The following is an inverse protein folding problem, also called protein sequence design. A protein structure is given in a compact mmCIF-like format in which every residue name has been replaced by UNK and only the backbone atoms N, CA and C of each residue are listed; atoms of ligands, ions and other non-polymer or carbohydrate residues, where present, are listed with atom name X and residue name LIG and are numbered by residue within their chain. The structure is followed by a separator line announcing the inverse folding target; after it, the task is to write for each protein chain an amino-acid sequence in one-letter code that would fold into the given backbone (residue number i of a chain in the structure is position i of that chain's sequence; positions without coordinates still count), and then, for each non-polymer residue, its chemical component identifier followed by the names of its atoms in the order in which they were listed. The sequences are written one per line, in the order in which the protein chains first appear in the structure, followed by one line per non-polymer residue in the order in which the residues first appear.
data_IF_364147108462
#
_entry.id   IF_364147108462
#
_cell.length_a   1.000
_cell.length_b   1.000
_cell.length_c   1.000
_cell.angle_alpha   90.00
_cell.angle_beta   90.00
_cell.angle_gamma   90.00
#
_symmetry.space_group_name_H-M   'P 1'
#
loop_
_entity.id
_entity.type
_entity.pdbx_description
1 polymer ?
#
# COMPACT_ATOMS: atom_id res chain seq x y z
N UNK A 1 15.07 22.48 11.50
CA UNK A 1 14.11 21.04 10.97
C UNK A 1 14.56 20.90 9.56
N UNK A 2 15.61 20.04 9.35
CA UNK A 2 15.77 19.37 7.95
C UNK A 2 15.19 19.45 6.79
N UNK A 3 15.52 20.06 6.11
CA UNK A 3 15.04 20.00 4.48
C UNK A 3 15.23 18.25 4.31
N UNK A 4 14.12 17.73 4.03
CA UNK A 4 13.37 16.62 4.04
C UNK A 4 13.65 16.49 2.56
N UNK A 5 14.21 15.50 1.77
CA UNK A 5 14.86 15.27 0.74
C UNK A 5 13.60 15.61 0.07
N UNK A 6 13.81 16.51 -1.14
CA UNK A 6 12.62 16.92 -1.59
C UNK A 6 12.51 15.89 -3.05
N UNK A 7 13.12 14.75 -3.39
CA UNK A 7 13.35 13.78 -4.13
C UNK A 7 12.31 12.98 -3.77
N UNK A 8 11.83 13.06 -3.21
CA UNK A 8 10.60 11.78 -2.82
C UNK A 8 9.75 12.33 -3.70
N UNK A 9 8.80 11.52 -4.35
CA UNK A 9 7.42 12.39 -4.60
C UNK A 9 6.78 11.38 -4.57
N UNK A 10 5.26 11.72 -3.71
CA UNK A 10 4.27 10.75 -3.43
C UNK A 10 2.90 11.07 -3.92
N UNK A 11 2.12 10.04 -4.63
CA UNK A 11 0.84 9.98 -5.44
C UNK A 11 0.07 9.16 -4.64
N UNK A 12 -1.66 9.68 -4.78
CA UNK A 12 -2.81 8.22 -4.88
C UNK A 12 -1.99 7.46 -5.40
N UNK A 13 -2.60 6.85 -5.03
CA UNK A 13 -2.38 4.93 -5.72
C UNK A 13 -3.98 4.70 -6.35
N UNK A 14 -3.75 4.67 -7.64
CA UNK A 14 -5.17 4.17 -8.15
C UNK A 14 -5.09 2.29 -7.72
N UNK A 15 -6.16 1.74 -9.04
CA UNK A 15 -6.41 -0.11 -9.24
C UNK A 15 -4.87 -0.89 -10.26
N UNK A 16 -4.40 0.41 -10.83
CA UNK A 16 -2.96 -0.51 -11.39
C UNK A 16 -1.68 -0.63 -10.12
N UNK A 17 -2.13 -0.08 -9.30
CA UNK A 17 -0.63 -0.68 -8.26
C UNK A 17 -1.64 -1.68 -7.20
N UNK A 18 -2.32 -2.45 -7.43
CA UNK A 18 -3.20 -3.23 -6.66
C UNK A 18 -1.64 -4.43 -5.91
N UNK A 19 -1.18 -5.00 -6.98
CA UNK A 19 0.24 -5.56 -6.79
C UNK A 19 1.31 -4.83 -6.22
N UNK A 20 1.59 -4.01 -6.34
CA UNK A 20 2.37 -3.67 -5.67
C UNK A 20 2.02 -3.16 -4.08
N UNK A 21 1.26 -2.74 -4.15
CA UNK A 21 0.41 -2.42 -2.32
C UNK A 21 0.12 -3.83 -1.57
N UNK A 22 -0.23 -4.43 -2.75
CA UNK A 22 -0.12 -6.05 -2.34
C UNK A 22 1.05 -6.42 -1.47
N UNK A 23 2.20 -6.37 -2.50
CA UNK A 23 2.90 -6.97 -2.21
C UNK A 23 3.77 -6.36 -0.83
N UNK A 24 3.99 -5.00 -1.02
CA UNK A 24 4.15 -4.29 0.63
C UNK A 24 3.91 -4.83 1.79
N UNK A 25 2.57 -4.97 1.61
CA UNK A 25 1.32 -5.32 2.91
C UNK A 25 2.29 -6.62 3.56
N UNK A 26 1.82 -7.75 2.45
CA UNK A 26 2.44 -9.41 3.37
C UNK A 26 4.23 -9.04 3.20
N UNK A 27 5.34 -8.26 2.82
CA UNK A 27 6.75 -8.47 2.90
C UNK A 27 6.32 -7.52 4.05
N UNK A 28 6.26 -6.19 4.33
CA UNK A 28 6.03 -5.75 5.61
C UNK A 28 5.39 -6.68 7.05
N UNK A 29 4.07 -7.17 6.62
CA UNK A 29 3.70 -8.11 8.07
C UNK A 29 4.26 -9.61 8.39
N UNK A 30 5.53 -10.03 7.27
CA UNK A 30 6.31 -11.15 7.27
C UNK A 30 7.42 -10.12 8.20
N UNK A 31 8.35 -8.91 7.87
CA UNK A 31 9.26 -8.37 8.04
C UNK A 31 9.25 -7.99 9.73
N UNK A 32 7.71 -7.52 10.35
CA UNK A 32 7.41 -6.37 11.33
C UNK A 32 6.76 -7.86 12.63
N UNK A 33 6.14 -8.62 11.76
CA UNK A 33 5.06 -9.73 13.18
C UNK A 33 5.98 -10.97 12.60
N UNK A 34 6.19 -11.25 11.36
CA UNK A 34 6.52 -12.64 11.40
C UNK A 34 5.27 -13.38 10.54
N UNK A 35 4.17 -12.78 10.64
CA UNK A 35 3.39 -13.25 10.37
C UNK A 35 3.05 -13.51 8.79
N UNK A 36 2.77 -14.63 8.65
CA UNK A 36 2.13 -14.91 7.04
C UNK A 36 0.29 -14.30 7.07
N UNK A 37 0.15 -13.45 6.23
CA UNK A 37 -1.15 -13.13 5.98
C UNK A 37 -2.05 -14.00 5.22
N UNK A 38 -3.38 -14.09 5.00
CA UNK A 38 -4.10 -14.29 4.03
C UNK A 38 -4.31 -13.51 2.92
N UNK A 39 -3.65 -14.30 1.69
CA UNK A 39 -3.60 -13.28 0.47
C UNK A 39 -4.94 -12.86 -0.13
N UNK A 40 -5.54 -13.80 -0.26
CA UNK A 40 -6.96 -13.47 -0.94
C UNK A 40 -7.90 -12.23 -0.18
N UNK A 41 -7.80 -12.65 0.85
CA UNK A 41 -8.26 -11.39 2.06
C UNK A 41 -7.74 -10.10 2.27
N UNK A 42 -6.07 -9.85 1.47
CA UNK A 42 -5.69 -8.64 1.42
C UNK A 42 -6.09 -8.32 0.28
N UNK A 43 -5.49 -8.81 -0.88
CA UNK A 43 -5.85 -8.62 -2.17
C UNK A 43 -7.27 -8.02 -2.20
N UNK A 44 -8.18 -8.60 -1.87
CA UNK A 44 -9.87 -7.98 -2.24
C UNK A 44 -9.90 -7.12 -1.25
N UNK A 45 -9.65 -6.36 0.21
CA UNK A 45 -9.39 -5.69 0.75
C UNK A 45 -9.04 -4.18 0.17
N UNK A 46 -7.47 -4.55 -0.38
CA UNK A 46 -6.83 -3.57 -0.81
C UNK A 46 -7.53 -2.84 -2.03
N UNK A 47 -8.37 -4.08 -3.34
CA UNK A 47 -8.95 -3.51 -4.00
C UNK A 47 -10.39 -2.60 -3.74
N UNK A 48 -11.33 -2.94 -2.88
CA UNK A 48 -12.07 -2.78 -2.62
C UNK A 48 -11.77 -1.09 -2.23
N UNK A 49 -10.97 -0.90 -1.97
CA UNK A 49 -10.35 0.43 -1.58
C UNK A 49 -10.07 1.29 -2.56
N UNK A 50 -9.28 1.29 -3.25
CA UNK A 50 -8.89 1.35 -4.48
C UNK A 50 -9.99 2.02 -5.29
N UNK A 51 -11.00 0.99 -5.05
CA UNK A 51 -12.35 1.20 -6.06
C UNK A 51 -13.51 2.18 -5.25
N UNK A 52 -13.12 2.41 -4.10
CA UNK A 52 -14.20 3.15 -3.39
C UNK A 52 -13.56 4.36 -2.16
N UNK A 53 -13.20 5.33 -2.52
CA UNK A 53 -12.74 6.35 -2.31
C UNK A 53 -13.07 7.31 -0.96
N UNK A 54 -14.40 6.66 -0.36
CA UNK A 54 -14.94 6.37 1.11
C UNK A 54 -14.27 5.88 1.60
N UNK A 55 -13.51 4.68 1.61
CA UNK A 55 -12.81 3.96 2.51
C UNK A 55 -11.57 4.31 3.06
N UNK A 56 -10.56 5.03 2.15
CA UNK A 56 -9.83 5.84 2.35
C UNK A 56 -8.49 5.66 0.81
N UNK A 57 -7.21 5.84 1.17
CA UNK A 57 -6.06 5.95 0.18
C UNK A 57 -5.50 5.25 0.58
N UNK A 58 -4.57 4.87 -0.70
CA UNK A 58 -3.15 4.24 -0.37
C UNK A 58 -2.15 5.41 -0.64
N UNK A 59 -1.18 5.71 -0.35
CA UNK A 59 -0.08 6.30 -1.04
C UNK A 59 1.13 6.03 -1.42
N UNK A 60 1.66 6.24 -2.65
CA UNK A 60 3.03 5.50 -3.30
C UNK A 60 4.17 6.77 -2.98
N UNK A 61 5.07 6.26 -2.56
CA UNK A 61 6.59 6.72 -2.91
C UNK A 61 6.90 6.46 -4.67
N UNK A 62 7.23 7.50 -5.35
CA UNK A 62 8.07 7.60 -6.65
C UNK A 62 9.59 7.77 -6.68
#
# INVERSE_FOLDING_TARGET
MESLNNRIKIRIADISDLQIIFANIIEMAQETKNKKLDQSTIRNGVEEVLNNSNLGWYYLSE
#
